data_IF_507726145153
#
_entry.id   IF_507726145153
#
_cell.length_a   1.000
_cell.length_b   1.000
_cell.length_c   1.000
_cell.angle_alpha   90.00
_cell.angle_beta   90.00
_cell.angle_gamma   90.00
#
_symmetry.space_group_name_H-M   'P 1'
#
loop_
_entity.id
_entity.type
_entity.pdbx_description
1 polymer ?
#
# COMPACT_ATOMS: atom_id res chain seq x y z
N UNK A 1 9.64 10.76 15.03
CA UNK A 1 9.87 9.61 14.23
C UNK A 1 8.17 9.49 13.78
N UNK A 2 8.01 8.95 12.71
CA UNK A 2 6.71 8.54 11.63
C UNK A 2 5.75 7.52 12.68
N UNK A 3 4.99 8.14 12.85
CA UNK A 3 3.86 7.23 13.19
C UNK A 3 2.99 6.36 12.37
N UNK A 4 3.36 6.77 10.69
CA UNK A 4 2.80 6.20 9.61
C UNK A 4 3.38 5.48 8.46
N UNK A 5 3.59 4.22 8.91
CA UNK A 5 4.17 3.73 7.31
C UNK A 5 3.42 3.30 6.48
N UNK A 6 3.18 3.77 5.11
CA UNK A 6 2.25 3.90 4.41
C UNK A 6 2.68 3.04 2.86
N UNK A 7 1.94 1.86 2.72
CA UNK A 7 2.11 1.41 1.63
C UNK A 7 1.45 1.76 0.36
N UNK A 8 1.76 2.19 -0.96
CA UNK A 8 1.62 2.33 -2.40
C UNK A 8 2.11 1.23 -3.51
N UNK A 9 1.42 1.48 -4.37
CA UNK A 9 1.31 0.59 -5.34
C UNK A 9 -0.21 0.16 -6.31
N UNK A 10 -0.06 -0.62 -7.39
CA UNK A 10 -1.13 -0.59 -8.04
C UNK A 10 -2.16 -1.34 -7.91
N UNK A 11 -3.24 -1.62 -8.09
CA UNK A 11 -4.55 -2.71 -7.41
C UNK A 11 -3.86 -4.10 -7.62
N UNK A 12 -4.17 -4.90 -6.70
CA UNK A 12 -3.46 -6.48 -6.73
C UNK A 12 -2.18 -6.34 -6.98
N UNK A 13 -1.24 -5.93 -6.16
CA UNK A 13 -0.16 -5.51 -5.68
C UNK A 13 0.58 -6.22 -4.85
N UNK A 14 -0.41 -6.58 -3.36
CA UNK A 14 -0.41 -7.23 -2.63
C UNK A 14 -0.28 -6.54 -1.17
N UNK A 15 -0.15 -4.96 -1.50
CA UNK A 15 -0.04 -4.13 -0.06
C UNK A 15 -1.05 -4.80 1.11
N UNK A 16 -2.15 -4.94 0.97
CA UNK A 16 -3.26 -5.59 2.31
C UNK A 16 -2.53 -6.38 3.03
N UNK A 17 -1.57 -7.53 1.85
CA UNK A 17 -1.25 -8.96 2.62
C UNK A 17 -0.03 -8.38 3.29
N UNK A 18 0.58 -7.75 2.62
CA UNK A 18 2.03 -7.29 3.15
C UNK A 18 1.67 -6.40 4.23
N UNK A 19 0.97 -5.78 4.11
CA UNK A 19 0.92 -4.51 5.12
C UNK A 19 -0.06 -5.13 6.48
N UNK A 20 -0.55 -6.50 6.06
CA UNK A 20 -1.10 -7.15 7.60
C UNK A 20 0.21 -7.90 7.95
N UNK A 21 1.08 -8.64 7.53
CA UNK A 21 1.97 -9.03 7.92
C UNK A 21 2.99 -8.39 8.62
N UNK A 22 3.16 -6.90 8.13
CA UNK A 22 4.03 -6.44 8.56
C UNK A 22 3.65 -5.26 9.80
N UNK A 23 2.45 -5.53 10.05
CA UNK A 23 1.22 -5.16 11.05
C UNK A 23 2.09 -6.03 12.33
N UNK A 24 1.91 -7.35 11.80
CA UNK A 24 1.73 -8.94 13.18
C UNK A 24 3.71 -8.54 13.57
N UNK A 25 4.40 -8.34 12.35
CA UNK A 25 5.36 -8.16 13.53
C UNK A 25 6.15 -7.06 14.24
N UNK A 26 5.46 -5.80 13.70
CA UNK A 26 6.02 -5.08 14.33
C UNK A 26 5.06 -4.26 15.64
N UNK A 27 3.79 -5.44 16.02
CA UNK A 27 3.06 -5.21 16.58
C UNK A 27 2.23 -3.61 16.30
N UNK A 28 1.81 -3.34 15.68
CA UNK A 28 1.68 -2.39 14.67
C UNK A 28 0.10 -2.40 14.30
N UNK A 29 -1.10 -1.78 14.29
CA UNK A 29 -2.29 -1.74 13.26
C UNK A 29 -2.26 -1.23 12.23
N UNK A 30 -2.98 -2.39 11.59
CA UNK A 30 -3.21 -2.40 9.64
C UNK A 30 -4.52 -1.13 10.28
N UNK A 31 -4.29 -0.84 8.86
CA UNK A 31 -5.54 0.17 8.22
C UNK A 31 -5.38 0.14 6.84
N UNK A 32 -6.24 0.02 6.50
CA UNK A 32 -6.83 -0.20 4.83
C UNK A 32 -7.65 1.40 4.16
N UNK A 33 -7.06 2.10 3.44
CA UNK A 33 -7.92 3.43 3.48
C UNK A 33 -9.46 3.22 2.57
N UNK A 34 -9.39 2.39 1.96
CA UNK A 34 -10.46 1.62 1.00
C UNK A 34 -11.80 1.39 2.16
N UNK A 35 -11.38 0.24 2.93
CA UNK A 35 -12.27 -0.12 3.90
C UNK A 35 -12.83 1.32 4.93
N UNK A 36 -11.85 2.45 5.14
CA UNK A 36 -12.18 3.49 5.58
C UNK A 36 -13.20 3.84 4.97
N UNK A 37 -12.95 4.10 3.88
CA UNK A 37 -13.97 5.26 2.68
C UNK A 37 -15.00 4.30 3.13
N UNK A 38 -15.55 3.19 2.78
CA UNK A 38 -16.51 2.23 2.43
C UNK A 38 -17.55 2.55 3.44
N UNK A 39 -16.76 2.28 4.59
CA UNK A 39 -17.31 2.57 5.93
C UNK A 39 -18.12 3.84 6.05
N UNK A 40 -17.60 5.21 5.89
CA UNK A 40 -17.88 6.12 5.77
C UNK A 40 -18.92 6.46 4.54
N UNK A 41 -18.87 6.53 3.37
CA UNK A 41 -19.53 6.32 2.40
C UNK A 41 -20.52 5.58 2.62
N UNK A 42 -20.27 4.40 3.50
CA UNK A 42 -21.71 3.33 3.81
C UNK A 42 -22.15 2.23 2.37
N UNK A 43 -21.28 2.09 1.44
CA UNK A 43 -21.44 1.46 0.55
C UNK A 43 -20.32 1.30 -0.14
N UNK A 44 -19.98 0.20 -1.28
CA UNK A 44 -19.19 -0.21 -1.56
C UNK A 44 -18.36 0.78 -2.43
N UNK A 45 -17.01 1.16 -2.65
CA UNK A 45 -16.46 2.17 -3.44
C UNK A 45 -16.88 2.14 -5.09
N UNK A 46 -16.93 1.01 -5.80
CA UNK A 46 -17.90 0.98 -7.09
C UNK A 46 -19.19 1.21 -7.20
N UNK A 47 -19.38 1.05 -6.24
CA UNK A 47 -21.26 1.64 -6.06
C UNK A 47 -21.44 3.08 -6.08
N UNK A 48 -20.18 3.81 -5.10
CA UNK A 48 -20.15 5.26 -5.30
C UNK A 48 -19.73 5.74 -6.31
N UNK A 49 -18.59 4.78 -7.49
CA UNK A 49 -17.71 5.51 -8.53
C UNK A 49 -19.33 5.89 -9.61
N UNK A 50 -20.32 4.92 -9.32
CA UNK A 50 -21.32 4.61 -10.38
C UNK A 50 -22.48 5.58 -10.31
N UNK A 51 -22.82 5.64 -8.89
CA UNK A 51 -23.79 6.72 -8.34
C UNK A 51 -22.98 8.14 -8.62
N UNK A 52 -22.11 8.60 -7.82
CA UNK A 52 -21.28 10.14 -8.01
C UNK A 52 -20.21 10.31 -8.90
N UNK A 53 -19.53 9.28 -9.51
CA UNK A 53 -18.63 9.69 -10.41
C UNK A 53 -17.16 9.88 -9.50
N UNK A 54 -16.09 10.15 -10.37
CA UNK A 54 -14.48 9.76 -9.52
C UNK A 54 -14.07 11.25 -9.19
N UNK A 55 -14.34 12.11 -9.44
CA UNK A 55 -14.01 13.45 -8.58
C UNK A 55 -14.84 13.42 -7.09
N UNK A 56 -16.08 13.01 -7.06
CA UNK A 56 -16.47 12.91 -5.56
C UNK A 56 -15.91 11.89 -4.63
N UNK A 57 -15.68 10.72 -5.71
CA UNK A 57 -14.89 9.86 -4.69
C UNK A 57 -13.51 10.43 -4.13
N UNK A 58 -12.44 10.80 -5.30
CA UNK A 58 -11.46 11.34 -4.82
C UNK A 58 -11.44 12.14 -3.91
N UNK A 59 -12.50 13.35 -3.41
CA UNK A 59 -12.48 14.19 -2.66
C UNK A 59 -12.87 13.44 -1.18
N UNK A 60 -13.17 12.56 -0.95
CA UNK A 60 -13.47 11.52 -0.16
C UNK A 60 -11.76 10.96 0.82
N UNK A 61 -11.76 10.54 -0.62
CA UNK A 61 -9.78 9.70 -0.34
C UNK A 61 -9.15 11.00 0.25
N UNK A 62 -9.21 11.90 -0.60
CA UNK A 62 -8.23 13.26 -0.19
C UNK A 62 -8.36 13.24 1.24
N UNK A 63 -9.77 13.42 1.79
CA UNK A 63 -10.03 13.65 3.11
C UNK A 63 -9.47 12.56 4.27
N UNK A 64 -9.63 11.47 3.99
CA UNK A 64 -9.24 10.08 4.65
C UNK A 64 -7.48 9.88 4.55
N UNK A 65 -7.19 10.40 3.14
CA UNK A 65 -5.97 10.35 3.44
C UNK A 65 -4.70 11.86 4.71
N UNK A 66 -5.98 12.60 4.24
CA UNK A 66 -5.04 13.57 5.01
C UNK A 66 -5.21 13.58 7.02
N UNK A 67 -5.92 12.59 6.81
CA UNK A 67 -6.58 12.47 8.34
C UNK A 67 -5.84 11.56 8.78
N UNK A 68 -5.75 10.22 8.29
CA UNK A 68 -4.91 9.10 8.39
C UNK A 68 -3.31 9.27 8.03
N UNK A 69 -2.42 10.19 7.01
CA UNK A 69 -1.45 10.64 7.17
C UNK A 69 -0.86 11.44 8.32
N UNK A 70 -1.72 12.24 8.99
CA UNK A 70 -1.69 13.03 10.54
C UNK A 70 -1.46 12.13 11.69
N UNK A 71 -2.12 10.98 11.33
CA UNK A 71 -1.95 9.92 12.62
C UNK A 71 -0.98 10.06 13.24
N UNK A 72 -0.94 10.11 15.00
CA UNK A 72 -0.11 10.58 16.22
C UNK A 72 -0.19 9.50 17.18
N UNK A 73 1.20 8.76 17.53
CA UNK A 73 0.60 7.73 18.93
C UNK A 73 1.20 6.32 18.00
N UNK A 74 0.00 5.34 18.35
CA UNK A 74 1.45 3.94 17.88
C UNK A 74 0.97 3.69 16.71
N UNK A 75 1.96 3.28 16.39
CA UNK A 75 2.55 3.20 14.68
C UNK A 75 1.32 2.28 13.94
N UNK A 76 1.12 2.71 12.64
CA UNK A 76 0.08 2.27 12.24
C UNK A 76 0.77 1.59 10.35
N UNK A 77 0.21 0.67 10.23
CA UNK A 77 0.90 -0.06 8.40
C UNK A 77 -0.82 0.51 7.56
N UNK A 78 -0.25 1.70 7.22
CA UNK A 78 -1.51 2.16 5.73
C UNK A 78 -1.22 1.77 4.75
N UNK A 79 -2.42 0.92 4.50
CA UNK A 79 -2.25 0.25 2.92
C UNK A 79 -3.49 2.10 2.29
N UNK A 80 -2.64 1.88 1.10
CA UNK A 80 -3.58 2.68 0.26
C UNK A 80 -4.46 2.11 -0.32
N UNK A 81 -5.29 3.00 -1.34
CA UNK A 81 -5.96 2.50 -2.54
C UNK A 81 -4.89 2.52 -3.50
N UNK A 82 -5.02 1.94 -5.01
CA UNK A 82 -4.06 2.46 -5.63
C UNK A 82 -3.84 3.55 -6.67
N UNK A 83 -5.67 4.65 -6.64
CA UNK A 83 -5.03 5.97 -7.28
C UNK A 83 -5.08 6.97 -5.99
N UNK A 84 -4.90 6.66 -4.69
CA UNK A 84 -4.76 7.07 -3.82
C UNK A 84 -3.52 8.28 -3.91
N UNK A 85 -2.74 8.31 -5.05
CA UNK A 85 -1.20 9.25 -5.59
C UNK A 85 -1.81 10.01 -6.67
N UNK A 86 -2.92 10.13 -7.25
CA UNK A 86 -3.56 10.95 -8.46
C UNK A 86 -3.46 12.14 -8.34
N UNK A 87 -3.86 12.11 -7.05
CA UNK A 87 -3.79 13.96 -6.57
C UNK A 87 -2.56 14.42 -5.68
N UNK A 88 -2.44 15.73 -6.38
CA UNK A 88 -0.78 16.14 -4.97
C UNK A 88 -0.71 16.56 -3.89
N UNK A 89 -1.91 16.34 -3.55
CA UNK A 89 -2.20 16.96 -2.29
C UNK A 89 -1.58 15.72 -1.09
N UNK A 90 -2.87 14.50 -2.04
CA UNK A 90 -2.83 13.08 -1.33
C UNK A 90 -0.80 12.95 -1.62
N UNK A 91 -0.22 12.86 -2.23
CA UNK A 91 1.13 12.70 -2.15
C UNK A 91 1.97 13.48 -1.55
N UNK A 92 1.74 14.68 -1.41
CA UNK A 92 2.38 15.18 -0.41
C UNK A 92 2.34 15.20 0.68
N UNK A 93 1.10 15.04 0.90
CA UNK A 93 0.61 14.36 2.76
C UNK A 93 1.45 12.98 2.99
N UNK A 94 1.34 12.58 2.11
CA UNK A 94 2.04 10.85 2.57
C UNK A 94 3.32 10.95 2.57
N UNK A 95 4.06 11.65 1.75
CA UNK A 95 5.77 11.80 1.38
C UNK A 95 6.08 12.80 2.80
N UNK A 96 5.83 14.00 3.57
CA UNK A 96 6.07 14.43 4.04
C UNK A 96 5.89 14.38 5.65
N UNK A 97 4.48 13.08 5.84
CA UNK A 97 3.81 13.12 6.96
C UNK A 97 4.13 11.59 7.45
N UNK A 98 4.78 10.58 6.20
CA UNK A 98 4.33 8.98 7.03
C UNK A 98 5.81 8.99 6.08
N UNK A 99 6.39 7.44 6.28
CA UNK A 99 7.22 6.86 5.88
C UNK A 99 6.61 6.10 4.17
N UNK A 100 6.88 6.07 3.42
CA UNK A 100 6.08 5.14 2.24
C UNK A 100 6.97 4.33 1.66
N UNK A 101 6.28 2.98 0.79
CA UNK A 101 6.98 2.43 0.19
C UNK A 101 5.96 1.79 -0.79
N UNK A 102 6.81 1.55 -1.72
CA UNK A 102 6.60 1.47 -2.80
C UNK A 102 6.48 -0.35 -2.88
N UNK A 103 5.77 -0.32 -3.51
CA UNK A 103 5.18 -1.93 -3.50
C UNK A 103 5.59 -1.94 -5.17
N UNK A 104 6.33 -2.28 -6.02
CA UNK A 104 7.13 -2.21 -7.25
C UNK A 104 6.41 -3.91 -7.84
N UNK A 105 5.40 -3.50 -8.72
CA UNK A 105 4.82 -5.22 -9.73
C UNK A 105 4.77 -4.37 -11.02
N UNK A 106 4.87 -5.19 -11.82
CA UNK A 106 5.05 -4.73 -13.57
C UNK A 106 3.51 -5.13 -13.39
N UNK A 107 3.26 -4.31 -14.87
CA UNK A 107 1.64 -5.42 -15.32
C UNK A 107 1.71 -6.96 -15.65
N UNK A 108 2.47 -7.47 -15.99
CA UNK A 108 2.66 -8.72 -16.39
C UNK A 108 2.59 -9.46 -15.27
N UNK A 109 2.95 -9.53 -13.87
CA UNK A 109 3.50 -9.84 -12.86
C UNK A 109 1.76 -10.04 -12.23
N UNK A 110 1.09 -8.53 -11.77
CA UNK A 110 -0.45 -8.73 -11.56
C UNK A 110 -1.20 -9.22 -12.67
N UNK A 111 -1.34 -9.08 -13.77
CA UNK A 111 -2.24 -10.01 -14.91
C UNK A 111 -1.75 -11.66 -14.29
N UNK A 112 -1.03 -12.14 -14.56
CA UNK A 112 -0.55 -13.62 -13.66
C UNK A 112 -1.14 -13.75 -12.54
N UNK A 113 -1.46 -13.04 -11.72
CA UNK A 113 -1.87 -12.91 -10.05
C UNK A 113 -3.25 -13.12 -10.14
N UNK A 114 -3.99 -11.69 -11.39
CA UNK A 114 -5.22 -11.87 -11.19
C UNK A 114 -6.15 -12.36 -12.37
N UNK A 115 -5.40 -12.88 -12.97
CA UNK A 115 -5.95 -13.37 -14.61
C UNK A 115 -7.49 -14.69 -13.77
N UNK A 116 -7.62 -14.69 -12.92
CA UNK A 116 -8.10 -16.20 -12.44
C UNK A 116 -10.12 -15.06 -11.12
N UNK A 117 -8.99 -14.07 -11.06
CA UNK A 117 -9.72 -13.29 -9.94
C UNK A 117 -11.13 -12.63 -11.00
N UNK A 118 -12.38 -13.18 -10.43
CA UNK A 118 -13.76 -12.48 -10.73
C UNK A 118 -14.15 -11.40 -10.64
N UNK A 119 -13.53 -10.83 -9.12
CA UNK A 119 -14.24 -10.13 -8.15
C UNK A 119 -13.51 -8.58 -8.43
N UNK A 120 -12.80 -8.38 -9.69
CA UNK A 120 -12.14 -6.61 -9.53
C UNK A 120 -12.77 -6.70 -10.73
N UNK A 121 -13.33 -4.94 -10.68
CA UNK A 121 -13.72 -4.34 -11.91
C UNK A 121 -12.30 -4.15 -12.95
N UNK A 122 -11.35 -4.12 -12.81
CA UNK A 122 -10.06 -4.19 -13.88
C UNK A 122 -10.04 -5.16 -14.48
N UNK A 123 -10.33 -6.27 -14.03
CA UNK A 123 -10.32 -7.49 -14.94
C UNK A 123 -11.68 -7.78 -15.88
N UNK A 124 -12.71 -7.33 -15.64
CA UNK A 124 -14.13 -7.21 -16.78
C UNK A 124 -13.85 -6.73 -17.43
N UNK A 125 -12.61 -5.77 -18.27
CA UNK A 125 -12.34 -4.93 -19.73
C UNK A 125 -12.20 -6.04 -20.19
N UNK A 126 -12.48 -5.94 -22.09
CA UNK A 126 -11.49 -6.57 -23.18
C UNK A 126 -10.38 -7.05 -22.99
N UNK A 127 -9.57 -6.11 -22.72
CA UNK A 127 -8.07 -6.65 -22.58
C UNK A 127 -7.84 -5.84 -21.46
N UNK A 128 -7.68 -6.66 -20.25
CA UNK A 128 -7.28 -6.66 -18.81
C UNK A 128 -5.71 -6.31 -18.85
N UNK A 129 -4.90 -7.17 -19.57
CA UNK A 129 -3.42 -6.71 -19.48
C UNK A 129 -3.26 -5.12 -19.92
N UNK A 130 -3.49 -4.74 -21.21
CA UNK A 130 -3.76 -3.70 -21.80
C UNK A 130 -4.13 -2.41 -20.66
N UNK A 131 -5.41 -2.23 -19.89
CA UNK A 131 -5.43 -1.95 -18.72
C UNK A 131 -4.46 -1.61 -17.55
N UNK A 132 -3.67 -2.67 -17.07
CA UNK A 132 -2.63 -2.82 -16.33
C UNK A 132 -1.55 -2.14 -16.98
N UNK A 133 -1.04 -2.13 -18.04
CA UNK A 133 0.31 -1.67 -18.82
C UNK A 133 -0.44 0.45 -18.63
N UNK A 134 -1.33 0.16 -19.24
CA UNK A 134 -2.08 1.78 -19.23
C UNK A 134 -2.48 2.32 -17.66
N UNK A 135 -2.39 1.69 -16.56
CA UNK A 135 -2.51 2.12 -15.27
C UNK A 135 -1.37 2.34 -14.75
N UNK A 136 -0.21 1.44 -14.87
CA UNK A 136 1.20 1.35 -14.64
C UNK A 136 1.75 2.54 -15.27
N UNK A 137 2.02 2.84 -16.86
CA UNK A 137 2.20 3.92 -17.00
C UNK A 137 2.04 5.46 -16.90
N UNK A 138 0.62 5.74 -16.43
CA UNK A 138 -0.02 6.97 -15.39
C UNK A 138 0.62 6.76 -14.15
N UNK A 139 0.46 5.70 -13.60
CA UNK A 139 0.60 5.72 -12.01
C UNK A 139 1.74 5.51 -11.55
N UNK A 140 2.64 4.59 -12.28
CA UNK A 140 4.19 4.58 -11.90
C UNK A 140 4.89 5.59 -11.22
N UNK A 141 5.36 6.54 -11.92
CA UNK A 141 5.69 7.99 -12.00
C UNK A 141 5.35 8.60 -10.50
N UNK A 142 3.82 9.01 -10.62
CA UNK A 142 3.37 9.07 -9.22
C UNK A 142 3.88 8.43 -7.79
N UNK A 143 3.93 6.95 -8.01
CA UNK A 143 4.29 6.41 -6.94
C UNK A 143 5.85 6.43 -6.77
N UNK A 144 6.80 6.24 -7.98
CA UNK A 144 7.94 6.73 -7.44
C UNK A 144 8.37 8.21 -7.28
N UNK A 145 6.96 9.45 -7.36
CA UNK A 145 7.79 10.31 -6.65
C UNK A 145 7.52 10.41 -5.20
N UNK A 146 5.99 9.78 -4.79
CA UNK A 146 6.08 9.73 -3.37
C UNK A 146 6.53 8.87 -2.64
N UNK A 147 7.13 7.50 -2.76
CA UNK A 147 8.04 6.91 -2.55
C UNK A 147 9.16 7.04 -1.32
N UNK A 148 9.75 6.62 -0.50
CA UNK A 148 10.76 6.91 -0.27
C UNK A 148 12.01 5.63 -0.21
N UNK A 149 10.99 4.60 -0.32
CA UNK A 149 11.89 3.03 -0.33
C UNK A 149 10.80 2.39 -1.78
N UNK A 150 11.38 1.80 -2.19
CA UNK A 150 10.54 0.60 -3.15
C UNK A 150 10.94 -0.67 -3.61
N UNK A 151 10.14 -1.38 -3.23
CA UNK A 151 10.79 -3.10 -3.50
C UNK A 151 9.73 -4.16 -4.58
N UNK A 152 10.29 -4.79 -5.36
CA UNK A 152 9.66 -5.61 -6.11
C UNK A 152 9.30 -6.50 -5.45
N UNK A 153 8.65 -7.11 -6.20
CA UNK A 153 7.05 -7.93 -5.71
C UNK A 153 7.54 -8.96 -6.61
N UNK A 154 7.72 -9.38 -7.46
CA UNK A 154 7.35 -10.06 -8.70
C UNK A 154 8.37 -11.50 -8.41
N UNK A 155 9.12 -11.70 -7.81
CA UNK A 155 9.86 -13.11 -7.35
C UNK A 155 9.75 -13.33 -5.84
N UNK A 156 10.03 -12.49 -4.80
CA UNK A 156 10.22 -12.79 -3.58
C UNK A 156 8.94 -13.23 -3.12
N UNK A 157 8.88 -14.72 -2.19
CA UNK A 157 7.14 -14.49 -1.07
C UNK A 157 7.29 -13.76 -0.25
N UNK A 158 5.84 -13.43 0.05
CA UNK A 158 4.95 -12.48 0.52
C UNK A 158 5.97 -12.26 2.53
N UNK A 159 6.49 -13.20 2.78
CA UNK A 159 7.56 -13.36 3.94
C UNK A 159 9.08 -12.73 3.89
N UNK A 160 9.56 -12.87 2.89
CA UNK A 160 11.09 -12.67 2.01
C UNK A 160 10.21 -10.92 1.71
N UNK A 161 9.63 -10.50 1.43
CA UNK A 161 9.35 -8.43 1.08
C UNK A 161 9.31 -8.37 2.10
N UNK A 162 8.01 -8.69 3.75
CA UNK A 162 8.04 -8.35 4.49
C UNK A 162 9.37 -8.06 5.39
N UNK A 163 10.23 -9.41 5.01
CA UNK A 163 11.36 -9.29 5.92
C UNK A 163 12.32 -7.90 5.20
N UNK A 164 12.60 -7.74 3.94
CA UNK A 164 13.25 -6.59 3.10
C UNK A 164 12.74 -5.22 4.13
N UNK A 165 11.74 -5.03 3.72
CA UNK A 165 10.66 -4.16 4.48
C UNK A 165 10.95 -3.36 5.74
N UNK A 166 10.93 -4.53 6.50
CA UNK A 166 11.47 -4.65 7.69
C UNK A 166 13.00 -4.24 7.98
N UNK A 167 14.16 -4.38 7.35
CA UNK A 167 15.17 -4.00 6.99
C UNK A 167 15.36 -2.44 6.56
N UNK A 168 14.94 -2.44 5.86
CA UNK A 168 14.30 -0.98 5.14
C UNK A 168 14.15 0.36 5.98
N UNK A 169 13.64 -0.27 7.26
CA UNK A 169 12.67 0.53 8.31
C UNK A 169 13.32 0.32 9.20
N UNK A 170 14.36 -0.72 9.86
CA UNK A 170 15.42 -0.09 10.84
C UNK A 170 16.49 0.30 10.23
N UNK A 171 17.01 0.34 9.09
CA UNK A 171 17.95 0.85 8.65
C UNK A 171 17.90 2.14 8.79
N UNK A 172 16.12 2.63 8.77
CA UNK A 172 16.05 3.78 8.34
C UNK A 172 16.01 4.85 9.60
N UNK A 173 15.82 3.90 10.58
CA UNK A 173 15.88 4.29 11.82
C UNK A 173 13.95 5.03 12.21
N UNK A 174 12.82 4.29 11.46
CA UNK A 174 11.89 4.66 11.37
C UNK A 174 11.20 3.51 12.84
N UNK A 175 11.85 1.99 12.43
CA UNK A 175 11.58 1.29 13.65
C UNK A 175 12.36 0.77 14.36
N UNK A 176 12.71 0.31 15.60
CA UNK A 176 13.77 -0.39 16.48
C UNK A 176 14.78 -1.43 15.90
N UNK A 177 15.95 -1.93 15.92
CA UNK A 177 16.43 -2.82 15.29
C UNK A 177 15.89 -4.00 15.88
N UNK A 178 16.02 -4.83 15.01
CA UNK A 178 15.56 -6.58 16.05
C UNK A 178 16.63 -6.82 16.51
N UNK A 179 16.66 -6.72 17.99
CA UNK A 179 17.66 -7.61 18.88
C UNK A 179 17.96 -9.30 17.95
N UNK A 180 19.18 -9.17 18.13
CA UNK A 180 19.35 -10.83 17.65
C UNK A 180 19.02 -11.82 18.92
N UNK A 181 17.79 -12.74 18.99
CA UNK A 181 18.06 -13.49 19.85
C UNK A 181 18.68 -14.27 20.67
N UNK A 182 19.33 -14.79 21.73
CA UNK A 182 20.02 -15.03 22.29
C UNK A 182 20.66 -16.08 21.29
N UNK A 183 22.08 -15.78 20.89
CA UNK A 183 22.38 -17.53 20.36
C UNK A 183 22.63 -18.75 21.12
N UNK A 184 21.81 -19.58 20.72
CA UNK A 184 22.05 -20.70 21.95
C UNK A 184 23.72 -21.45 21.71
N UNK A 185 24.09 -20.68 22.81
CA UNK A 185 25.37 -21.44 22.86
C UNK A 185 25.72 -22.66 22.71
N UNK A 186 26.47 -23.79 21.93
CA UNK A 186 26.49 -25.01 21.94
C UNK A 186 26.59 -25.46 22.91
N UNK A 187 25.84 -26.72 23.43
CA UNK A 187 25.18 -27.47 24.57
C UNK A 187 26.70 -28.09 24.59
N UNK A 188 27.26 -28.01 26.18
CA UNK A 188 27.82 -28.84 26.56
C UNK A 188 27.74 -30.50 26.71
#
# INVERSE_FOLDING_TARGET
>A
MTSVVALVGLPGGGKSTVGRQLSKRLGARFVDSDVVLEERLGMPIRAYFDQFGEAAFRDHEEAVIDELSAHQGDMIILATGGGAVLRPANRQHLKDRTTVIYLRSTPDELFRRLRHDTQRPLLQVADPLAKLRELHQQRHPLYEETAHYSVDTGRPSVGTLVNMILMQLEMAGVVPASTPGPIAGPAA
#
